data_IF_620967292726
#
_entry.id   IF_620967292726
#
_cell.length_a   1.000
_cell.length_b   1.000
_cell.length_c   1.000
_cell.angle_alpha   90.00
_cell.angle_beta   90.00
_cell.angle_gamma   90.00
#
_symmetry.space_group_name_H-M   'P 1'
#
loop_
_entity.id
_entity.type
_entity.pdbx_description
1 polymer ?
#
# COMPACT_ATOMS: atom_id res chain seq x y z
N UNK A 1 13.25 0.88 -26.41
CA UNK A 1 14.45 0.70 -25.90
C UNK A 1 14.26 -1.18 -25.57
N UNK A 2 14.80 -2.24 -26.16
CA UNK A 2 14.27 -3.26 -26.90
C UNK A 2 14.59 -4.38 -25.43
N UNK A 3 13.50 -5.05 -24.98
CA UNK A 3 13.56 -6.31 -24.40
C UNK A 3 14.89 -7.56 -24.35
N UNK A 4 15.24 -7.48 -25.77
CA UNK A 4 16.59 -7.81 -26.10
C UNK A 4 17.71 -7.32 -25.35
N UNK A 5 17.52 -5.60 -25.38
CA UNK A 5 18.94 -5.48 -24.74
C UNK A 5 18.84 -5.44 -23.23
N UNK A 6 17.96 -5.88 -22.53
CA UNK A 6 17.47 -6.08 -20.86
C UNK A 6 17.99 -7.30 -20.88
N UNK A 7 17.65 -8.04 -21.63
CA UNK A 7 17.68 -9.46 -21.40
C UNK A 7 19.66 -9.85 -21.57
N UNK A 8 20.08 -9.23 -22.16
CA UNK A 8 21.59 -9.15 -22.48
C UNK A 8 22.25 -8.43 -21.51
N UNK A 9 21.46 -7.47 -20.99
CA UNK A 9 22.59 -6.84 -19.44
C UNK A 9 22.11 -8.20 -18.22
N UNK A 10 21.04 -8.57 -18.39
CA UNK A 10 20.85 -9.78 -17.29
C UNK A 10 21.98 -10.72 -17.34
N UNK A 11 21.75 -11.35 -18.65
CA UNK A 11 22.76 -12.98 -18.77
C UNK A 11 24.41 -12.18 -18.83
N UNK A 12 24.92 -10.68 -19.01
CA UNK A 12 25.81 -10.37 -18.11
C UNK A 12 26.27 -10.56 -17.11
N UNK A 13 24.92 -9.58 -16.26
CA UNK A 13 25.00 -9.91 -15.02
C UNK A 13 25.17 -11.00 -14.07
N UNK A 14 24.81 -11.86 -14.46
CA UNK A 14 24.55 -13.41 -14.18
C UNK A 14 26.48 -13.94 -14.09
N UNK A 15 26.65 -13.50 -15.05
CA UNK A 15 28.00 -13.66 -15.15
C UNK A 15 29.25 -12.35 -14.45
N UNK A 16 28.38 -11.86 -13.40
CA UNK A 16 29.00 -11.05 -12.55
C UNK A 16 29.64 -9.67 -13.33
N UNK A 17 29.66 -9.58 -14.50
CA UNK A 17 29.54 -7.99 -14.67
C UNK A 17 29.27 -6.93 -14.60
N UNK A 18 30.15 -6.50 -13.87
CA UNK A 18 29.86 -5.20 -13.29
C UNK A 18 29.17 -3.95 -13.83
N UNK A 19 29.52 -3.54 -15.14
CA UNK A 19 28.84 -2.68 -16.47
C UNK A 19 27.25 -2.74 -16.40
N UNK A 20 27.00 -4.24 -16.64
CA UNK A 20 25.60 -4.60 -16.57
C UNK A 20 24.90 -4.49 -14.91
N UNK A 21 25.32 -4.34 -14.68
CA UNK A 21 24.85 -4.03 -13.14
C UNK A 21 24.62 -2.85 -13.23
N UNK A 22 25.33 -2.10 -12.97
CA UNK A 22 25.69 -0.57 -13.24
C UNK A 22 24.58 0.06 -14.21
N UNK A 23 24.31 -0.28 -15.45
CA UNK A 23 23.17 0.19 -16.53
C UNK A 23 22.09 -0.14 -16.38
N UNK A 24 21.71 -1.58 -15.13
CA UNK A 24 20.40 -1.63 -14.79
C UNK A 24 19.95 -0.27 -13.51
N UNK A 25 21.21 -0.36 -12.59
CA UNK A 25 21.08 0.04 -11.48
C UNK A 25 20.18 1.79 -12.24
N UNK A 26 21.22 2.52 -13.53
CA UNK A 26 20.68 3.42 -13.42
C UNK A 26 18.95 3.58 -14.00
N UNK A 27 19.12 2.46 -15.24
CA UNK A 27 17.92 2.38 -15.42
C UNK A 27 16.84 2.56 -14.18
N UNK A 28 17.24 1.83 -13.49
CA UNK A 28 16.17 1.53 -13.00
C UNK A 28 15.46 2.07 -11.02
N UNK A 29 16.66 2.66 -10.78
CA UNK A 29 16.93 3.24 -9.16
C UNK A 29 16.05 4.23 -9.28
N UNK A 30 15.69 5.38 -9.63
CA UNK A 30 15.31 6.34 -9.88
C UNK A 30 13.32 5.73 -9.62
N UNK A 31 13.20 5.17 -10.75
CA UNK A 31 11.74 4.50 -10.53
C UNK A 31 11.40 3.82 -9.55
N UNK A 32 12.18 2.91 -8.96
CA UNK A 32 12.01 2.21 -7.55
C UNK A 32 12.25 3.17 -6.58
N UNK A 33 13.58 4.30 -6.93
CA UNK A 33 12.88 5.05 -5.44
C UNK A 33 11.54 6.27 -5.17
N UNK A 34 11.03 6.15 -6.44
CA UNK A 34 9.88 6.88 -6.81
C UNK A 34 8.67 5.70 -6.21
N UNK A 35 8.79 4.93 -6.41
CA UNK A 35 7.80 3.73 -6.28
C UNK A 35 7.41 3.62 -4.39
N UNK A 36 8.88 3.33 -3.73
CA UNK A 36 8.79 3.20 -2.55
C UNK A 36 8.85 4.39 -1.53
N UNK A 37 9.28 5.73 -1.96
CA UNK A 37 9.09 7.03 -1.27
C UNK A 37 7.18 6.92 -1.70
N UNK A 38 6.65 6.67 -2.23
CA UNK A 38 5.12 6.80 -2.28
C UNK A 38 4.74 6.13 -1.32
N UNK A 39 4.61 5.28 -0.58
CA UNK A 39 4.83 4.27 -0.14
C UNK A 39 4.95 4.54 1.43
N UNK A 40 6.62 4.67 1.90
CA UNK A 40 7.34 5.23 3.21
C UNK A 40 7.29 6.83 3.23
N UNK A 41 7.12 7.39 2.48
CA UNK A 41 6.88 8.51 2.67
C UNK A 41 8.25 9.36 3.55
N UNK A 42 9.42 8.75 3.24
CA UNK A 42 10.35 8.66 4.17
C UNK A 42 11.61 8.46 3.28
N UNK A 43 12.10 9.48 2.89
CA UNK A 43 13.81 9.56 2.18
C UNK A 43 14.92 8.55 2.65
N UNK A 44 15.35 8.61 3.57
CA UNK A 44 16.28 7.92 4.39
C UNK A 44 15.84 6.55 3.82
N UNK A 45 14.63 6.28 4.52
CA UNK A 45 14.15 5.02 4.07
C UNK A 45 14.26 4.15 3.17
N UNK A 46 13.59 5.22 2.46
CA UNK A 46 13.44 4.69 0.77
C UNK A 46 14.50 4.58 0.29
N UNK A 47 16.01 5.41 0.61
CA UNK A 47 17.19 5.10 -0.11
C UNK A 47 17.96 3.99 0.27
N UNK A 48 17.60 3.50 1.76
CA UNK A 48 17.51 2.41 1.95
C UNK A 48 17.58 0.85 1.48
N UNK A 49 16.09 1.36 1.54
CA UNK A 49 15.46 -0.03 0.88
C UNK A 49 15.64 -0.44 -0.77
N UNK A 50 15.97 0.91 -1.38
CA UNK A 50 16.26 0.85 -2.76
C UNK A 50 17.70 0.42 -2.92
N UNK A 51 18.55 0.58 -2.15
CA UNK A 51 20.34 0.13 -1.81
C UNK A 51 20.16 -1.31 -1.38
N UNK A 52 19.36 -1.88 -0.75
CA UNK A 52 19.06 -3.31 0.03
C UNK A 52 18.61 -4.06 -1.45
N UNK A 53 17.48 -3.28 -2.32
CA UNK A 53 17.15 -4.40 -3.54
C UNK A 53 18.29 -4.44 -4.17
N UNK A 54 18.83 -3.31 -4.42
CA UNK A 54 20.45 -3.46 -5.50
C UNK A 54 21.48 -4.64 -5.11
N UNK A 55 22.04 -4.09 -3.84
CA UNK A 55 22.78 -5.08 -3.03
C UNK A 55 21.69 -6.81 -3.23
N UNK A 56 20.21 -7.18 -3.02
CA UNK A 56 19.87 -8.63 -3.31
C UNK A 56 20.41 -8.78 -4.84
N UNK A 57 19.46 -7.71 -5.50
CA UNK A 57 20.33 -8.55 -7.23
C UNK A 57 21.65 -8.71 -7.62
N UNK A 58 22.80 -7.96 -7.07
CA UNK A 58 23.91 -8.77 -7.01
C UNK A 58 24.12 -9.69 -6.37
N UNK A 59 23.63 -10.21 -4.95
CA UNK A 59 23.60 -11.24 -4.39
C UNK A 59 23.43 -12.21 -5.32
N UNK A 60 22.53 -12.35 -5.83
CA UNK A 60 21.80 -13.39 -6.23
C UNK A 60 21.88 -13.15 -7.98
N UNK A 61 22.69 -12.26 -8.00
CA UNK A 61 23.04 -12.64 -9.69
C UNK A 61 22.94 -13.87 -10.71
N UNK A 62 23.73 -14.44 -10.05
CA UNK A 62 23.53 -16.15 -10.73
C UNK A 62 22.42 -16.90 -10.83
N UNK A 63 21.62 -16.41 -10.12
CA UNK A 63 19.93 -17.09 -10.10
C UNK A 63 18.75 -16.62 -10.91
N UNK A 64 19.03 -15.26 -11.62
CA UNK A 64 18.53 -14.57 -12.73
C UNK A 64 18.13 -15.19 -13.59
N UNK A 65 16.97 -15.63 -14.04
CA UNK A 65 16.28 -16.00 -15.10
C UNK A 65 16.08 -15.02 -16.20
N UNK A 66 17.19 -14.84 -17.56
CA UNK A 66 16.76 -13.66 -18.28
C UNK A 66 16.09 -13.99 -19.15
N UNK A 67 14.48 -14.59 -18.93
CA UNK A 67 13.83 -14.80 -19.89
C UNK A 67 12.76 -13.99 -19.02
N UNK A 68 12.53 -13.74 -17.44
CA UNK A 68 11.80 -12.82 -17.01
C UNK A 68 11.70 -11.28 -17.06
N UNK A 69 11.02 -10.54 -16.72
CA UNK A 69 10.91 -9.26 -16.65
C UNK A 69 11.90 -8.73 -15.44
N UNK A 70 13.33 -8.20 -15.83
CA UNK A 70 14.20 -7.95 -14.62
C UNK A 70 13.57 -6.85 -13.31
N UNK A 71 12.61 -5.86 -14.53
CA UNK A 71 11.84 -4.75 -13.47
C UNK A 71 10.65 -5.43 -12.82
N UNK A 72 9.98 -6.26 -12.91
CA UNK A 72 8.77 -7.31 -12.24
C UNK A 72 9.71 -7.67 -10.63
N UNK A 73 10.66 -8.39 -11.45
CA UNK A 73 11.00 -9.09 -10.40
C UNK A 73 11.86 -8.20 -8.99
N UNK A 74 12.45 -7.03 -9.57
CA UNK A 74 13.33 -6.04 -8.50
C UNK A 74 12.08 -4.83 -7.63
N UNK A 75 10.58 -4.88 -8.44
CA UNK A 75 9.70 -4.14 -7.77
C UNK A 75 9.05 -5.13 -6.85
N UNK A 76 9.12 -6.60 -6.81
CA UNK A 76 8.70 -7.71 -5.68
C UNK A 76 9.93 -7.86 -4.67
N UNK A 77 10.92 -7.34 -4.83
CA UNK A 77 11.81 -7.59 -3.48
C UNK A 77 11.69 -6.36 -3.30
N UNK A 78 11.30 -4.63 -3.65
CA UNK A 78 11.36 -3.87 -2.86
C UNK A 78 9.89 -4.04 -2.12
N UNK A 79 8.87 -4.56 -3.01
CA UNK A 79 7.75 -4.80 -2.39
C UNK A 79 7.54 -5.74 -0.75
N UNK A 80 8.77 -6.51 -0.90
CA UNK A 80 8.49 -7.59 0.10
C UNK A 80 9.48 -6.77 1.30
N UNK A 81 10.37 -5.97 0.79
CA UNK A 81 11.18 -5.00 1.86
C UNK A 81 10.13 -4.08 2.63
N UNK A 82 9.75 -3.26 1.38
CA UNK A 82 8.87 -2.05 2.30
C UNK A 82 7.36 -2.99 3.71
N UNK A 83 6.89 -4.34 3.12
CA UNK A 83 6.36 -4.74 3.67
C UNK A 83 6.99 -4.95 4.85
N UNK A 84 8.28 -5.65 4.65
CA UNK A 84 8.64 -6.43 6.03
C UNK A 84 9.21 -4.77 6.82
N UNK A 85 9.62 -3.43 6.26
CA UNK A 85 9.99 -2.43 6.97
C UNK A 85 8.74 -2.07 7.97
N UNK A 86 7.46 -2.15 7.26
CA UNK A 86 6.00 -1.86 7.83
C UNK A 86 5.92 -2.86 8.98
N UNK A 87 5.99 -4.13 9.12
CA UNK A 87 5.42 -5.34 10.21
C UNK A 87 6.51 -4.81 11.23
N UNK A 88 7.76 -4.75 10.97
CA UNK A 88 9.34 -4.15 12.30
C UNK A 88 8.38 -2.77 12.62
N UNK A 89 7.68 -1.82 12.11
CA UNK A 89 7.43 -0.30 12.32
C UNK A 89 5.91 -1.03 13.34
N UNK A 90 5.12 -1.48 12.85
CA UNK A 90 3.77 -2.25 13.18
C UNK A 90 4.12 -2.51 14.94
N UNK A 91 4.99 -2.86 15.42
CA UNK A 91 5.28 -3.32 16.81
C UNK A 91 5.61 -2.18 17.51
N UNK A 92 5.34 -0.59 17.28
CA UNK A 92 5.35 0.35 17.82
C UNK A 92 3.86 1.19 17.51
N UNK A 93 3.48 1.38 18.88
CA UNK A 93 1.49 1.66 18.68
C UNK A 93 1.19 3.02 17.68
N UNK A 94 2.22 4.13 17.44
CA UNK A 94 1.87 4.90 16.53
C UNK A 94 1.61 4.32 15.54
N UNK A 95 2.24 3.25 14.98
CA UNK A 95 1.90 3.08 13.67
C UNK A 95 0.39 2.76 13.16
N UNK A 96 -0.16 1.83 14.49
CA UNK A 96 -1.68 1.83 14.05
C UNK A 96 -2.56 2.71 13.70
N UNK A 97 -2.12 3.61 13.94
CA UNK A 97 -3.02 5.52 14.22
C UNK A 97 -2.63 5.79 12.50
N UNK A 98 -1.35 5.59 12.04
CA UNK A 98 -0.82 5.90 10.19
C UNK A 98 -1.63 4.82 9.37
N UNK A 99 -1.69 3.39 9.66
CA UNK A 99 -2.39 2.78 9.13
C UNK A 99 -3.76 2.93 8.93
N UNK A 100 -4.64 3.24 10.19
CA UNK A 100 -5.82 3.55 9.96
C UNK A 100 -6.15 4.43 9.13
N UNK A 101 -4.95 5.70 9.13
CA UNK A 101 -5.82 6.37 8.84
C UNK A 101 -5.78 6.27 6.96
N UNK A 102 -4.57 5.49 6.48
CA UNK A 102 -4.32 5.07 4.78
C UNK A 102 -5.30 4.00 4.47
N UNK A 103 -6.21 3.51 5.45
CA UNK A 103 -7.41 3.26 5.30
C UNK A 103 -8.36 4.02 5.14
N UNK A 104 -8.52 5.12 6.10
CA UNK A 104 -9.68 6.25 5.70
C UNK A 104 -9.07 6.49 4.55
N UNK A 105 -7.82 6.63 3.54
CA UNK A 105 -7.64 7.82 2.72
C UNK A 105 -8.19 6.47 1.47
N UNK A 106 -8.59 5.19 1.91
CA UNK A 106 -9.32 4.47 0.89
C UNK A 106 -10.66 4.90 0.53
N UNK A 107 -10.94 5.01 1.34
CA UNK A 107 -12.73 5.56 1.70
C UNK A 107 -12.68 6.50 0.45
N UNK A 108 -11.81 7.30 0.66
CA UNK A 108 -12.14 9.01 -0.27
C UNK A 108 -11.77 8.50 -1.53
N UNK A 109 -10.74 7.92 -1.83
CA UNK A 109 -10.64 7.54 -2.93
C UNK A 109 -11.77 6.99 -4.21
N UNK A 110 -12.21 5.91 -3.20
CA UNK A 110 -13.37 5.01 -3.86
C UNK A 110 -14.30 5.66 -4.89
N UNK A 111 -14.40 7.15 -4.52
CA UNK A 111 -15.37 7.94 -5.35
C UNK A 111 -14.68 8.23 -6.91
N UNK A 112 -13.41 8.10 -7.30
CA UNK A 112 -12.92 8.53 -8.79
C UNK A 112 -12.68 7.17 -9.26
N UNK A 113 -13.35 6.25 -9.16
CA UNK A 113 -13.23 4.59 -10.14
C UNK A 113 -11.88 3.83 -10.67
N UNK A 114 -11.13 4.35 -9.50
CA UNK A 114 -9.81 3.67 -9.94
C UNK A 114 -9.24 2.49 -8.63
N UNK A 115 -10.40 2.39 -8.09
CA UNK A 115 -10.03 1.26 -7.32
C UNK A 115 -10.11 -0.05 -7.93
N UNK A 116 -9.02 -1.00 -7.76
CA UNK A 116 -8.89 -2.43 -8.17
C UNK A 116 -10.41 -3.37 -7.11
N UNK A 117 -10.55 -4.35 -7.89
CA UNK A 117 -11.79 -4.92 -6.92
C UNK A 117 -11.21 -5.85 -5.81
N UNK A 118 -10.07 -5.98 -5.59
CA UNK A 118 -9.65 -6.41 -3.94
C UNK A 118 -10.16 -5.49 -3.01
N UNK A 119 -9.43 -3.96 -3.90
CA UNK A 119 -9.81 -3.23 -2.36
C UNK A 119 -11.00 -2.92 -2.46
N UNK A 120 -12.23 -2.73 -2.99
CA UNK A 120 -13.32 -2.46 -3.17
C UNK A 120 -13.93 -3.50 -1.84
N UNK A 121 -13.74 -4.89 -2.35
CA UNK A 121 -14.23 -6.03 -1.54
C UNK A 121 -13.53 -6.16 0.01
N UNK A 122 -12.59 -5.62 0.27
CA UNK A 122 -11.69 -5.32 1.27
C UNK A 122 -12.47 -3.90 2.46
N UNK A 123 -12.57 -3.46 1.81
CA UNK A 123 -13.84 -1.74 2.03
C UNK A 123 -14.97 -2.25 2.79
N UNK A 124 -15.76 -2.89 1.40
CA UNK A 124 -16.93 -3.84 1.64
C UNK A 124 -16.99 -4.77 2.93
N UNK A 125 -15.80 -5.39 2.82
CA UNK A 125 -15.77 -5.84 4.37
C UNK A 125 -15.64 -5.62 5.76
N UNK A 126 -15.06 -4.67 5.61
CA UNK A 126 -14.53 -4.13 7.24
C UNK A 126 -16.37 -3.29 6.97
N UNK A 127 -16.96 -2.64 6.48
CA UNK A 127 -18.25 -2.16 6.65
C UNK A 127 -18.85 -2.94 7.13
N UNK A 128 -19.03 -3.75 6.42
CA UNK A 128 -19.80 -5.09 6.84
C UNK A 128 -19.37 -5.58 8.76
N UNK A 129 -18.55 -5.42 8.80
CA UNK A 129 -18.59 -5.36 10.49
C UNK A 129 -19.37 -4.73 11.52
N UNK A 130 -19.70 -3.40 10.92
CA UNK A 130 -20.79 -2.30 11.31
C UNK A 130 -22.25 -2.80 10.94
N UNK A 131 -23.53 -3.01 12.15
CA UNK A 131 -24.74 -2.85 12.12
C UNK A 131 -25.44 -1.58 10.64
N UNK A 132 -26.45 -1.97 10.24
CA UNK A 132 -26.75 -1.21 8.78
C UNK A 132 -27.23 -0.02 9.38
N UNK A 133 -27.13 0.31 10.51
CA UNK A 133 -27.90 1.87 10.99
C UNK A 133 -26.42 2.75 11.05
N UNK A 134 -25.30 1.66 12.00
CA UNK A 134 -24.34 2.15 11.81
C UNK A 134 -22.95 2.50 10.13
N UNK A 135 -23.21 1.18 9.61
CA UNK A 135 -22.85 1.53 8.15
C UNK A 135 -23.45 3.22 7.71
N UNK A 136 -24.65 3.01 7.22
CA UNK A 136 -25.27 4.08 6.80
C UNK A 136 -25.25 5.49 7.45
N UNK A 137 -24.97 5.57 8.59
CA UNK A 137 -23.97 7.13 9.55
C UNK A 137 -22.70 6.83 8.92
N UNK A 138 -21.72 5.83 8.81
CA UNK A 138 -20.47 6.17 8.40
C UNK A 138 -20.83 6.65 7.10
N UNK A 139 -21.02 6.27 6.09
CA UNK A 139 -20.77 6.03 4.75
C UNK A 139 -21.39 8.02 4.38
N UNK A 140 -22.47 7.64 5.19
CA UNK A 140 -22.77 9.75 5.37
C UNK A 140 -21.85 10.66 5.66
N UNK A 141 -21.05 9.95 6.57
CA UNK A 141 -20.23 10.91 7.21
C UNK A 141 -19.08 10.64 6.30
N UNK A 142 -18.34 10.12 5.85
CA UNK A 142 -16.99 9.68 5.56
C UNK A 142 -16.92 9.45 4.34
N UNK A 143 -18.07 9.07 3.37
CA UNK A 143 -17.96 8.70 2.30
C UNK A 143 -18.20 10.15 1.26
N UNK A 144 -19.71 10.16 1.72
CA UNK A 144 -20.60 11.35 1.19
C UNK A 144 -20.18 12.62 1.64
N UNK A 145 -19.69 12.87 2.70
CA UNK A 145 -18.58 14.11 3.55
C UNK A 145 -19.34 14.77 4.15
N UNK A 146 -20.83 14.30 4.29
CA UNK A 146 -22.16 15.26 4.68
C UNK A 146 -21.75 15.37 6.28
N UNK A 147 -22.17 16.40 7.41
CA UNK A 147 -21.93 17.00 8.46
C UNK A 147 -22.66 16.55 9.23
N UNK A 148 -22.20 16.36 10.33
CA UNK A 148 -23.08 15.50 11.61
C UNK A 148 -24.59 15.95 11.67
N UNK A 149 -24.89 17.72 11.46
CA UNK A 149 -26.41 17.88 10.97
C UNK A 149 -27.01 17.66 10.24
N UNK A 150 -26.41 17.89 9.15
CA UNK A 150 -27.04 17.20 7.60
C UNK A 150 -27.59 15.49 7.56
N UNK A 151 -26.45 14.81 8.43
CA UNK A 151 -26.64 13.13 8.72
C UNK A 151 -27.92 12.88 10.05
N UNK A 152 -28.01 14.04 11.03
CA UNK A 152 -28.56 14.03 11.90
C UNK A 152 -30.55 14.47 11.40
N UNK A 153 -30.43 15.43 10.36
CA UNK A 153 -31.61 15.75 9.41
C UNK A 153 -32.20 14.97 8.92
N UNK A 154 -31.48 14.13 7.98
CA UNK A 154 -31.32 13.70 6.95
C UNK A 154 -32.15 12.17 7.25
N UNK A 155 -31.74 11.85 8.56
CA UNK A 155 -31.76 10.57 9.41
C UNK A 155 -32.87 10.67 10.46
N UNK A 156 -33.27 12.00 10.88
CA UNK A 156 -33.75 12.10 11.55
C UNK A 156 -33.70 11.56 13.50
N UNK A 157 -32.79 12.32 13.44
CA UNK A 157 -32.23 11.58 14.79
C UNK A 157 -31.28 12.47 15.30
N UNK A 158 -30.80 12.21 16.61
CA UNK A 158 -29.78 13.33 16.96
C UNK A 158 -29.01 13.42 16.69
N UNK A 159 -27.97 14.76 16.88
CA UNK A 159 -26.14 15.06 16.57
C UNK A 159 -25.27 14.13 17.19
N UNK A 160 -26.41 13.68 18.54
CA UNK A 160 -24.84 13.17 19.55
C UNK A 160 -25.15 11.97 19.47
N UNK A 161 -26.30 10.91 18.56
CA UNK A 161 -26.39 9.97 18.35
C UNK A 161 -25.39 9.74 16.70
N UNK A 162 -25.41 10.53 16.27
CA UNK A 162 -24.25 10.57 14.71
C UNK A 162 -23.47 10.24 15.40
N UNK A 163 -22.56 11.26 16.44
CA UNK A 163 -21.51 11.20 16.70
C UNK A 163 -20.70 9.99 17.64
N UNK A 164 -21.97 9.20 18.65
CA UNK A 164 -21.74 8.47 19.35
C UNK A 164 -21.67 6.91 18.17
N UNK A 165 -22.60 7.30 17.17
CA UNK A 165 -22.66 6.14 16.14
C UNK A 165 -21.25 6.08 15.54
N UNK A 166 -20.54 7.11 15.17
CA UNK A 166 -19.49 7.07 14.22
C UNK A 166 -17.85 6.83 14.93
N UNK A 167 -18.05 7.08 16.23
CA UNK A 167 -17.11 6.84 17.51
C UNK A 167 -16.92 5.20 17.45
N UNK A 168 -18.42 4.80 17.56
CA UNK A 168 -18.30 3.37 17.67
C UNK A 168 -17.83 2.65 16.27
N UNK A 169 -18.30 3.38 15.12
CA UNK A 169 -18.06 2.97 13.55
C UNK A 169 -16.60 2.66 13.89
N UNK A 170 -15.96 3.98 14.09
CA UNK A 170 -14.17 4.22 14.14
C UNK A 170 -13.66 2.76 14.96
N UNK A 171 -14.04 2.81 15.94
CA UNK A 171 -13.50 1.46 16.86
C UNK A 171 -13.78 0.06 16.16
N UNK A 172 -14.55 0.06 15.50
CA UNK A 172 -14.92 -1.68 14.86
C UNK A 172 -13.95 -1.96 14.02
N UNK A 173 -13.85 -0.41 12.88
CA UNK A 173 -13.18 -0.34 11.98
C UNK A 173 -11.30 -0.42 12.02
N UNK A 174 -11.36 -0.12 13.59
CA UNK A 174 -9.78 0.27 14.15
C UNK A 174 -9.65 -1.51 14.46
N UNK A 175 -10.14 -1.99 15.25
CA UNK A 175 -10.61 -3.79 15.25
C UNK A 175 -10.21 -4.59 13.84
N UNK A 176 -11.35 -4.15 13.00
CA UNK A 176 -10.83 -5.09 11.89
C UNK A 176 -9.79 -4.63 10.59
N UNK A 177 -8.91 -3.54 10.92
CA UNK A 177 -7.68 -3.11 10.78
C UNK A 177 -6.74 -3.72 11.42
N UNK A 178 -6.33 -3.90 12.35
CA UNK A 178 -5.70 -5.10 13.05
C UNK A 178 -5.92 -6.60 12.84
N UNK A 179 -6.74 -6.89 13.38
CA UNK A 179 -7.03 -8.14 12.53
C UNK A 179 -6.61 -8.68 11.31
N UNK A 180 -7.25 -7.33 10.40
CA UNK A 180 -6.68 -8.03 8.62
C UNK A 180 -5.13 -7.33 8.71
N UNK A 181 -4.17 -7.08 9.39
CA UNK A 181 -3.30 -5.74 9.09
C UNK A 181 -2.35 -6.22 7.80
N UNK A 182 -2.07 -7.70 8.06
CA UNK A 182 -1.33 -8.07 6.67
C UNK A 182 -1.82 -8.29 5.64
N UNK A 183 -3.38 -8.54 5.46
CA UNK A 183 -3.58 -8.52 4.26
C UNK A 183 -4.22 -6.87 3.73
N UNK A 184 -4.60 -5.79 4.89
CA UNK A 184 -4.41 -4.62 4.10
C UNK A 184 -3.29 -4.06 3.59
N UNK A 185 -2.14 -4.34 4.69
CA UNK A 185 -0.86 -4.19 4.00
C UNK A 185 -0.57 -4.70 2.56
N UNK A 186 -0.82 -5.86 2.39
CA UNK A 186 -0.50 -6.52 1.01
C UNK A 186 -1.09 -5.99 -0.09
N UNK A 187 -2.25 -4.92 0.07
CA UNK A 187 -3.01 -4.58 -0.65
C UNK A 187 -2.73 -3.30 -1.29
N UNK A 188 -2.37 -2.35 0.16
CA UNK A 188 -1.76 -0.93 -0.21
C UNK A 188 -0.62 -1.21 -0.77
N UNK A 189 0.45 -2.14 -0.78
CA UNK A 189 1.82 -1.96 -1.50
C UNK A 189 1.29 -2.08 -2.57
N UNK A 190 0.71 -3.49 -3.15
CA UNK A 190 -0.04 -3.97 -4.36
C UNK A 190 -0.66 -2.69 -5.17
N UNK A 191 -1.29 -1.77 -4.48
CA UNK A 191 -1.43 -0.59 -5.32
C UNK A 191 -0.92 0.35 -5.66
N UNK A 192 0.39 0.25 -4.75
CA UNK A 192 1.24 1.47 -5.12
C UNK A 192 2.66 0.79 -5.93
N UNK A 193 2.56 0.00 -6.06
CA UNK A 193 3.90 -0.98 -6.58
C UNK A 193 3.06 -1.34 -8.59
N UNK A 194 1.85 -1.27 -8.90
CA UNK A 194 1.50 -1.80 -10.19
C UNK A 194 0.31 -0.74 -10.42
#
# INVERSE_FOLDING_TARGET
MDAIAENKLMISLSQGDEHSFFALYERYSHALFSNVFRMVKDRQVSEEIVQDVFLKVWQKRSTIDPTRSFKSWIFTIAKNDVISWYRKLAKETALQENLYQHFEQLYVMDKEGDIQEQQSALLERALNTLSERRKEIFVLCKIEQKSYEEVARKLNISVSTVSNAMVKSNQHIRQFVQDHYDEILIILVTFYFF
#
